data_IF_546251754032
#
_entry.id   IF_546251754032
#
_cell.length_a   1.000
_cell.length_b   1.000
_cell.length_c   1.000
_cell.angle_alpha   90.00
_cell.angle_beta   90.00
_cell.angle_gamma   90.00
#
_symmetry.space_group_name_H-M   'P 1'
#
loop_
_entity.id
_entity.type
_entity.pdbx_description
1 polymer ?
#
# COMPACT_ATOMS: atom_id res chain seq x y z
N UNK A 1 15.44 62.42 32.37
CA UNK A 1 15.53 61.39 31.36
C UNK A 1 14.91 60.27 31.50
N UNK A 2 13.88 59.78 31.12
CA UNK A 2 12.56 58.81 31.08
C UNK A 2 13.34 57.68 30.01
N UNK A 3 13.15 56.94 30.79
CA UNK A 3 14.00 55.47 30.08
C UNK A 3 12.92 55.20 28.84
N UNK A 4 12.83 54.67 27.85
CA UNK A 4 11.74 53.79 27.25
C UNK A 4 11.36 52.65 27.42
N UNK A 5 10.21 52.20 27.42
CA UNK A 5 10.06 50.92 28.02
C UNK A 5 10.45 49.67 27.18
N UNK A 6 10.77 48.80 28.52
CA UNK A 6 11.72 47.60 27.42
C UNK A 6 10.37 46.98 26.76
N UNK A 7 10.87 46.74 25.85
CA UNK A 7 9.86 45.92 24.82
C UNK A 7 10.21 44.34 25.22
N UNK A 8 9.42 44.08 26.23
CA UNK A 8 9.45 42.41 26.69
C UNK A 8 9.29 41.60 25.26
N UNK A 9 10.38 40.90 24.85
CA UNK A 9 10.44 39.59 23.73
C UNK A 9 9.90 38.65 24.24
N UNK A 10 8.43 38.90 24.05
CA UNK A 10 7.45 37.97 24.11
C UNK A 10 8.13 36.68 23.32
N UNK A 11 8.66 35.38 23.85
CA UNK A 11 9.35 33.94 23.42
C UNK A 11 8.35 33.43 22.39
N UNK A 12 8.41 33.33 20.84
CA UNK A 12 7.77 32.66 20.01
C UNK A 12 7.09 31.19 20.81
N UNK A 13 6.03 31.09 20.66
CA UNK A 13 5.42 29.83 21.48
C UNK A 13 5.91 28.57 20.08
N UNK A 14 5.85 27.22 21.14
CA UNK A 14 7.08 26.18 20.47
C UNK A 14 6.01 25.91 19.43
N UNK A 15 6.56 25.82 18.14
CA UNK A 15 5.85 25.56 17.06
C UNK A 15 6.23 24.05 17.03
N UNK A 16 4.99 22.69 16.92
CA UNK A 16 5.07 21.79 17.44
C UNK A 16 5.99 21.34 15.78
N UNK A 17 6.97 21.06 15.87
CA UNK A 17 7.36 20.34 14.28
C UNK A 17 7.07 19.32 14.33
N UNK A 18 6.20 19.14 13.37
CA UNK A 18 5.29 18.43 12.47
C UNK A 18 6.73 17.65 11.63
N UNK A 19 6.81 16.24 12.54
CA UNK A 19 7.99 15.73 11.99
C UNK A 19 7.08 14.46 11.03
N UNK A 20 7.67 14.50 9.70
CA UNK A 20 6.56 13.81 8.68
C UNK A 20 7.70 12.78 8.59
N UNK A 21 7.05 11.79 8.43
CA UNK A 21 7.81 10.10 8.70
C UNK A 21 7.94 9.38 6.81
N UNK A 22 9.42 10.42 6.30
CA UNK A 22 9.74 9.94 5.04
C UNK A 22 10.15 8.76 4.67
N UNK A 23 10.46 7.53 5.81
CA UNK A 23 10.44 6.33 5.37
C UNK A 23 8.82 5.56 4.98
N UNK A 24 8.23 6.44 5.58
CA UNK A 24 6.83 5.68 5.41
C UNK A 24 6.35 6.16 3.50
N UNK A 25 6.83 7.20 3.68
CA UNK A 25 6.49 7.82 2.39
C UNK A 25 7.52 6.83 1.05
N UNK A 26 8.72 6.69 1.45
CA UNK A 26 9.26 5.53 0.45
C UNK A 26 8.55 4.30 0.25
N UNK A 27 8.03 4.32 1.37
CA UNK A 27 7.74 2.05 1.47
C UNK A 27 6.34 2.53 0.61
N UNK A 28 5.72 3.35 0.44
CA UNK A 28 4.74 3.59 -0.39
C UNK A 28 4.73 4.11 -1.68
N UNK A 29 5.80 4.63 -1.92
CA UNK A 29 6.53 4.96 -3.01
C UNK A 29 6.96 3.78 -4.32
N UNK A 30 7.67 2.85 -3.61
CA UNK A 30 7.65 1.52 -3.87
C UNK A 30 6.81 0.70 -3.82
N UNK A 31 5.53 0.36 -3.44
CA UNK A 31 4.84 0.22 -3.45
C UNK A 31 4.08 0.23 -4.55
N UNK A 32 3.89 1.66 -4.77
CA UNK A 32 3.29 2.46 -6.08
C UNK A 32 4.23 1.81 -7.39
N UNK A 33 5.65 1.80 -7.52
CA UNK A 33 6.02 1.75 -8.27
C UNK A 33 6.12 0.03 -8.99
N UNK A 34 5.89 -0.70 -7.97
CA UNK A 34 5.60 -2.26 -8.13
C UNK A 34 4.46 -2.60 -8.97
N UNK A 35 3.39 -1.55 -8.57
CA UNK A 35 2.26 -1.60 -9.22
C UNK A 35 2.44 -1.15 -10.32
N UNK A 36 3.09 -0.17 -11.42
CA UNK A 36 3.26 0.01 -12.85
C UNK A 36 3.67 -1.34 -13.34
N UNK A 37 4.93 -2.21 -12.58
CA UNK A 37 5.65 -3.44 -13.11
C UNK A 37 4.62 -3.83 -12.87
N UNK A 38 3.44 -4.23 -11.84
CA UNK A 38 2.77 -5.08 -11.97
C UNK A 38 1.29 -5.08 -13.39
N UNK A 39 0.87 -3.48 -13.45
CA UNK A 39 0.01 -3.52 -15.00
C UNK A 39 0.66 -3.12 -16.23
N UNK A 40 2.23 -3.67 -16.04
CA UNK A 40 2.84 -3.81 -18.07
C UNK A 40 3.27 -4.95 -17.46
N UNK A 41 3.25 -6.09 -16.72
CA UNK A 41 2.79 -7.55 -16.68
C UNK A 41 1.39 -8.09 -17.27
N UNK A 42 0.75 -7.56 -16.60
CA UNK A 42 -0.72 -7.92 -17.03
C UNK A 42 -1.41 -7.16 -18.15
N UNK A 43 -0.59 -6.56 -18.75
CA UNK A 43 -0.98 -6.03 -20.15
C UNK A 43 -0.53 -6.59 -21.26
N UNK A 44 0.58 -7.60 -20.84
CA UNK A 44 1.18 -8.96 -21.98
C UNK A 44 1.03 -10.03 -21.64
N UNK A 45 0.06 -10.24 -20.58
CA UNK A 45 0.29 -11.90 -19.93
C UNK A 45 -0.86 -12.01 -19.69
N UNK A 46 -2.39 -11.34 -19.76
CA UNK A 46 -3.38 -12.14 -19.14
C UNK A 46 -4.46 -12.53 -20.27
N UNK A 47 -5.12 -13.67 -20.16
CA UNK A 47 -5.75 -14.23 -20.96
C UNK A 47 -7.10 -13.44 -21.49
N UNK A 48 -6.92 -12.58 -22.64
CA UNK A 48 -8.56 -11.72 -23.19
C UNK A 48 -7.71 -10.25 -23.64
N UNK A 49 -6.62 -10.12 -22.99
CA UNK A 49 -6.62 -8.64 -24.06
C UNK A 49 -6.10 -9.02 -25.18
N UNK A 50 -6.32 -8.42 -26.39
CA UNK A 50 -6.11 -8.50 -27.64
C UNK A 50 -4.59 -8.18 -28.43
N UNK A 51 -3.65 -7.94 -27.36
CA UNK A 51 -2.31 -8.01 -27.55
C UNK A 51 -2.08 -9.34 -27.03
N UNK A 52 -3.05 -10.25 -26.61
CA UNK A 52 -2.43 -11.45 -26.21
C UNK A 52 -1.65 -12.66 -27.12
N UNK A 53 -0.57 -12.87 -26.80
CA UNK A 53 0.17 -14.01 -27.79
C UNK A 53 0.13 -15.07 -26.54
N UNK A 54 -0.11 -16.31 -27.33
CA UNK A 54 -0.31 -17.79 -26.72
C UNK A 54 1.28 -17.99 -26.44
N UNK A 55 1.94 -17.45 -27.45
CA UNK A 55 3.60 -17.64 -26.81
C UNK A 55 4.01 -17.24 -25.66
N UNK A 56 3.42 -16.08 -25.04
CA UNK A 56 3.89 -15.62 -24.03
C UNK A 56 3.67 -16.71 -22.45
N UNK A 57 2.69 -18.14 -22.84
CA UNK A 57 2.90 -18.86 -21.51
C UNK A 57 4.08 -19.66 -21.39
N UNK A 58 5.12 -19.30 -21.44
CA UNK A 58 6.34 -19.86 -21.08
C UNK A 58 6.44 -20.06 -19.41
N UNK A 59 6.03 -21.61 -19.93
CA UNK A 59 6.05 -22.77 -18.32
C UNK A 59 7.56 -23.22 -18.63
N UNK A 60 8.46 -22.60 -17.30
CA UNK A 60 9.70 -23.35 -17.28
C UNK A 60 9.71 -24.45 -16.23
N UNK A 61 10.74 -24.77 -16.35
CA UNK A 61 10.83 -25.87 -15.46
C UNK A 61 10.60 -25.40 -13.96
N UNK A 62 10.00 -26.62 -13.24
CA UNK A 62 9.83 -25.96 -11.94
C UNK A 62 11.42 -25.86 -11.46
N UNK A 63 11.45 -24.92 -10.53
CA UNK A 63 12.97 -25.08 -9.73
C UNK A 63 13.07 -26.33 -8.58
N UNK A 64 14.24 -26.32 -8.67
CA UNK A 64 14.25 -27.74 -7.40
C UNK A 64 13.85 -27.22 -6.07
N UNK A 65 14.08 -25.77 -5.88
CA UNK A 65 13.69 -25.14 -4.76
C UNK A 65 12.20 -25.19 -3.89
N UNK A 66 11.25 -25.17 -5.22
CA UNK A 66 10.38 -25.24 -4.98
C UNK A 66 9.35 -26.79 -5.46
N UNK A 67 9.89 -27.47 -5.48
CA UNK A 67 9.36 -28.97 -5.89
C UNK A 67 9.71 -29.65 -4.64
N UNK A 68 11.01 -29.13 -4.10
CA UNK A 68 11.36 -29.89 -2.23
C UNK A 68 10.64 -29.06 -1.45
N UNK A 69 10.21 -27.73 -1.13
CA UNK A 69 9.36 -26.79 -0.45
C UNK A 69 7.90 -27.81 -0.94
N UNK A 70 7.06 -27.76 -1.90
CA UNK A 70 6.06 -28.51 -2.20
C UNK A 70 6.20 -29.78 -1.13
N UNK A 71 7.48 -30.58 -1.27
CA UNK A 71 7.70 -31.97 -0.64
C UNK A 71 7.15 -31.77 0.80
N UNK A 72 8.44 -30.83 1.32
CA UNK A 72 8.02 -30.25 2.89
C UNK A 72 6.83 -30.04 3.40
N UNK A 73 5.63 -29.44 2.41
CA UNK A 73 4.57 -28.97 2.84
C UNK A 73 3.58 -29.99 2.40
N UNK A 74 3.92 -31.10 1.74
CA UNK A 74 2.94 -32.24 1.76
C UNK A 74 2.07 -32.01 0.71
N UNK A 75 2.40 -31.23 0.02
CA UNK A 75 1.52 -30.77 -1.26
C UNK A 75 2.38 -31.37 -2.52
N UNK A 76 2.07 -31.85 -3.31
CA UNK A 76 2.44 -32.16 -4.94
C UNK A 76 2.78 -30.61 -5.87
N UNK A 77 4.00 -31.08 -5.93
CA UNK A 77 4.42 -29.62 -6.93
C UNK A 77 4.26 -29.71 -7.92
N UNK A 78 3.91 -28.05 -8.34
CA UNK A 78 3.07 -28.17 -9.22
C UNK A 78 3.86 -28.26 -10.51
N UNK A 79 2.74 -28.93 -11.83
CA UNK A 79 3.26 -29.40 -12.90
C UNK A 79 4.30 -28.08 -14.27
N UNK A 80 3.84 -26.64 -14.15
CA UNK A 80 4.01 -25.75 -14.87
C UNK A 80 4.17 -24.79 -14.27
N UNK A 81 5.53 -24.06 -14.41
CA UNK A 81 5.71 -23.23 -13.04
C UNK A 81 6.08 -21.83 -14.56
N UNK A 82 5.37 -20.83 -14.12
CA UNK A 82 4.94 -19.54 -14.58
C UNK A 82 6.21 -18.27 -14.15
N UNK A 83 6.78 -17.80 -14.87
CA UNK A 83 6.97 -16.68 -14.26
C UNK A 83 6.36 -15.33 -13.74
N UNK A 84 5.48 -15.24 -14.90
CA UNK A 84 4.80 -14.48 -14.83
C UNK A 84 3.50 -14.26 -14.01
N UNK A 85 3.13 -15.48 -13.58
CA UNK A 85 2.09 -16.20 -12.28
C UNK A 85 2.75 -15.55 -10.99
N UNK A 86 4.10 -15.78 -10.83
CA UNK A 86 5.09 -16.21 -10.13
C UNK A 86 5.08 -14.06 -9.61
N UNK A 87 5.29 -13.87 -10.53
CA UNK A 87 6.20 -12.22 -10.53
C UNK A 87 4.32 -11.24 -9.96
N UNK A 88 3.57 -11.99 -10.82
CA UNK A 88 2.06 -11.22 -10.15
C UNK A 88 1.67 -11.60 -8.98
N UNK A 89 1.74 -12.94 -8.57
CA UNK A 89 1.35 -12.99 -6.96
C UNK A 89 2.38 -12.57 -6.00
N UNK A 90 3.89 -12.53 -6.21
CA UNK A 90 4.49 -12.19 -6.03
C UNK A 90 4.59 -10.64 -5.09
N UNK A 91 4.05 -9.57 -6.33
CA UNK A 91 4.31 -8.76 -6.17
C UNK A 91 2.20 -7.95 -5.44
N UNK A 92 1.77 -8.38 -6.28
CA UNK A 92 0.13 -8.31 -5.75
C UNK A 92 0.10 -8.61 -4.40
N UNK A 93 0.67 -10.01 -4.28
CA UNK A 93 0.44 -10.27 -2.72
C UNK A 93 1.28 -9.48 -1.69
N UNK A 94 2.04 -9.26 -2.09
CA UNK A 94 3.57 -8.31 -1.09
C UNK A 94 2.61 -6.97 -0.90
N UNK A 95 1.85 -5.87 -2.19
CA UNK A 95 2.03 -4.91 -2.37
C UNK A 95 0.63 -4.70 -1.49
N UNK A 96 -0.41 -5.55 -1.40
CA UNK A 96 -1.58 -5.77 -0.81
C UNK A 96 -1.12 -5.87 0.49
N UNK A 97 -0.94 -6.20 0.95
CA UNK A 97 -0.71 -6.74 2.59
C UNK A 97 0.43 -6.04 3.08
N UNK A 98 0.87 -5.09 2.12
CA UNK A 98 2.14 -4.03 2.90
C UNK A 98 1.25 -2.73 2.81
N UNK A 99 -0.25 -2.53 2.25
CA UNK A 99 -0.69 -0.94 2.27
C UNK A 99 -1.63 -1.88 3.48
N UNK A 100 -2.56 -3.13 4.07
CA UNK A 100 -2.67 -3.18 4.76
C UNK A 100 -2.11 -2.73 6.70
N UNK A 101 -1.01 -3.25 6.35
CA UNK A 101 0.04 -3.15 7.48
C UNK A 101 0.01 -1.17 7.69
N UNK A 102 0.58 -0.59 6.67
CA UNK A 102 0.90 1.22 6.56
C UNK A 102 -0.27 1.79 7.02
N UNK A 103 -1.78 1.07 6.55
CA UNK A 103 -2.84 1.57 7.20
C UNK A 103 -3.02 1.53 8.33
N UNK A 104 -3.05 0.27 9.33
CA UNK A 104 -3.33 0.31 10.39
C UNK A 104 -1.81 1.03 11.36
N UNK A 105 -0.61 0.94 10.81
CA UNK A 105 0.54 1.63 11.79
C UNK A 105 -0.50 3.56 11.59
N UNK A 106 -0.84 3.92 10.81
CA UNK A 106 -1.22 5.58 10.11
C UNK A 106 -2.71 6.01 11.09
N UNK A 107 -3.40 4.59 11.47
CA UNK A 107 -4.23 4.30 12.17
C UNK A 107 -3.76 4.67 13.95
N UNK A 108 -3.07 3.83 14.23
CA UNK A 108 -2.63 3.66 15.26
C UNK A 108 -2.11 5.40 16.00
N UNK A 109 -1.28 5.78 14.76
CA UNK A 109 -0.53 7.27 14.91
C UNK A 109 -1.64 8.22 15.03
N UNK A 110 -2.71 8.24 13.85
CA UNK A 110 -4.00 8.66 14.53
C UNK A 110 -4.77 8.80 15.61
N UNK A 111 -5.14 7.61 16.24
CA UNK A 111 -5.65 7.55 17.28
C UNK A 111 -4.77 8.05 18.74
N UNK A 112 -3.26 7.70 18.48
CA UNK A 112 -2.36 8.87 19.86
C UNK A 112 -2.20 9.86 19.87
N UNK A 113 -2.69 10.63 18.76
CA UNK A 113 -2.74 11.96 18.09
C UNK A 113 -3.91 12.89 18.77
N UNK A 114 -5.09 12.72 18.01
CA UNK A 114 -6.31 12.89 18.10
C UNK A 114 -7.60 12.11 19.16
N UNK A 115 -6.92 11.12 19.18
CA UNK A 115 -8.18 10.54 19.83
C UNK A 115 -9.35 9.82 19.00
N UNK A 116 -10.22 9.02 19.90
CA UNK A 116 -11.24 7.70 19.25
C UNK A 116 -12.64 8.72 18.18
N UNK A 117 -12.93 9.61 18.88
CA UNK A 117 -13.96 10.25 18.71
C UNK A 117 -13.92 11.45 16.97
N UNK A 118 -12.73 11.58 17.12
CA UNK A 118 -12.52 12.85 15.87
C UNK A 118 -12.12 11.86 14.49
N UNK A 119 -11.68 10.73 14.90
CA UNK A 119 -10.73 10.02 14.27
C UNK A 119 -12.13 9.12 13.39
N UNK A 120 -13.40 8.97 14.23
CA UNK A 120 -14.30 8.15 13.55
C UNK A 120 -15.37 9.00 12.93
N UNK A 121 -15.85 10.43 13.22
CA UNK A 121 -16.20 11.68 12.82
C UNK A 121 -15.10 11.72 11.21
N UNK A 122 -14.18 11.94 11.17
CA UNK A 122 -13.33 12.19 9.90
C UNK A 122 -13.73 10.92 8.37
N UNK A 123 -13.56 9.26 9.26
CA UNK A 123 -13.30 8.46 8.62
C UNK A 123 -15.12 8.41 8.13
N UNK A 124 -16.05 8.58 9.24
CA UNK A 124 -17.24 8.16 8.54
C UNK A 124 -17.96 9.63 8.24
N UNK A 125 -17.77 10.37 7.78
CA UNK A 125 -17.67 11.67 6.69
C UNK A 125 -16.96 11.46 5.36
N UNK A 126 -16.18 10.46 5.19
CA UNK A 126 -15.62 9.98 3.95
C UNK A 126 -15.90 8.95 3.26
N UNK A 127 -16.35 7.91 4.04
CA UNK A 127 -16.87 7.08 3.55
C UNK A 127 -18.97 7.16 3.31
N UNK A 128 -19.49 7.19 4.74
CA UNK A 128 -20.52 7.71 4.24
C UNK A 128 -20.82 8.61 3.68
N UNK A 129 -20.63 10.08 3.35
CA UNK A 129 -20.93 10.35 2.44
C UNK A 129 -20.59 10.15 0.70
N UNK A 130 -19.55 9.53 0.19
CA UNK A 130 -20.10 9.37 -0.91
C UNK A 130 -20.38 8.19 -1.35
N UNK A 131 -20.97 7.35 -0.05
CA UNK A 131 -21.59 5.66 -0.43
C UNK A 131 -23.11 6.42 -0.05
N UNK A 132 -23.45 7.74 1.03
CA UNK A 132 -25.18 7.92 0.73
C UNK A 132 -25.33 8.79 -0.98
N UNK A 133 -24.03 9.53 -1.22
CA UNK A 133 -24.18 9.93 -2.37
C UNK A 133 -24.66 9.04 -3.46
N UNK A 134 -23.44 7.97 -3.78
CA UNK A 134 -23.58 7.22 -4.86
C UNK A 134 -24.25 5.87 -4.97
N UNK A 135 -24.83 5.39 -3.27
CA UNK A 135 -26.12 4.38 -3.78
C UNK A 135 -27.00 4.83 -4.04
N UNK A 136 -27.46 4.29 -5.26
CA UNK A 136 -29.08 4.34 -5.90
C UNK A 136 -29.68 4.12 -4.75
N UNK A 137 -30.94 4.74 -4.79
CA UNK A 137 -32.07 4.60 -3.11
C UNK A 137 -32.67 3.92 -4.40
N UNK A 138 -32.93 2.52 -4.25
CA UNK A 138 -33.53 1.76 -5.11
C UNK A 138 -35.02 1.93 -4.70
#
# INVERSE_FOLDING_TARGET
>A
VEQPPSIESTSTPPVLEKKRYHDLDALRACAMLLGIILHAILAFGQPGWPGYAPQNDAHWVVPAVVSEAADVVGTEAPKKFSPYNFCFTAIHGFRMQLFFVVSGFFTAMLWSTRGTKELLKHRAKRILLPLAIFTPIA
#
